data_IF_278437211553
#
_entry.id   IF_278437211553
#
_cell.length_a   1.000
_cell.length_b   1.000
_cell.length_c   1.000
_cell.angle_alpha   90.00
_cell.angle_beta   90.00
_cell.angle_gamma   90.00
#
_symmetry.space_group_name_H-M   'P 1'
#
loop_
_entity.id
_entity.type
_entity.pdbx_description
1 polymer ?
2 non-polymer ?
3 non-polymer ?
4 water ?
#
# COMPACT_ATOMS: atom_id res chain seq x y z
N UNK A 3 13.81 6.53 -11.97
CA UNK A 3 13.39 5.19 -12.50
C UNK A 3 13.72 4.04 -11.55
N UNK A 4 14.51 3.08 -12.04
CA UNK A 4 15.18 2.06 -11.21
C UNK A 4 14.35 0.84 -10.85
N UNK A 5 13.16 0.73 -11.41
CA UNK A 5 12.22 -0.30 -10.99
C UNK A 5 12.80 -1.71 -11.24
N UNK A 6 12.79 -2.56 -10.23
CA UNK A 6 13.25 -3.94 -10.37
C UNK A 6 12.36 -4.73 -11.36
N UNK A 7 12.95 -5.32 -12.42
CA UNK A 7 12.08 -6.08 -13.33
C UNK A 7 11.62 -7.38 -12.69
N UNK A 8 10.38 -7.77 -12.95
CA UNK A 8 9.84 -9.04 -12.48
C UNK A 8 8.81 -9.55 -13.48
N UNK A 9 8.54 -10.86 -13.47
CA UNK A 9 7.35 -11.30 -14.19
C UNK A 9 6.07 -10.67 -13.63
N UNK A 10 5.03 -10.71 -14.43
CA UNK A 10 3.73 -10.16 -14.06
C UNK A 10 2.89 -11.26 -13.45
N UNK A 11 2.32 -10.98 -12.28
CA UNK A 11 1.36 -11.84 -11.64
C UNK A 11 0.03 -11.10 -11.60
N UNK A 12 -1.00 -11.70 -12.17
CA UNK A 12 -2.33 -11.12 -12.14
C UNK A 12 -3.06 -11.58 -10.91
N UNK A 13 -3.62 -10.62 -10.19
CA UNK A 13 -4.49 -10.87 -9.06
C UNK A 13 -5.86 -10.36 -9.51
N UNK A 14 -6.71 -11.28 -9.95
CA UNK A 14 -7.93 -10.89 -10.66
C UNK A 14 -7.47 -10.17 -11.93
N UNK A 15 -8.03 -8.99 -12.16
CA UNK A 15 -7.66 -8.14 -13.28
C UNK A 15 -6.47 -7.22 -12.99
N UNK A 16 -5.95 -7.22 -11.76
CA UNK A 16 -4.86 -6.29 -11.38
C UNK A 16 -3.48 -6.92 -11.60
N UNK A 17 -2.67 -6.39 -12.54
CA UNK A 17 -1.32 -6.94 -12.70
C UNK A 17 -0.34 -6.38 -11.67
N UNK A 18 0.47 -7.26 -11.08
CA UNK A 18 1.52 -6.91 -10.12
C UNK A 18 2.84 -7.27 -10.74
N UNK A 19 3.80 -6.35 -10.69
CA UNK A 19 5.15 -6.64 -11.17
C UNK A 19 5.85 -5.43 -11.73
N UNK A 20 7.11 -5.63 -12.12
CA UNK A 20 8.01 -4.53 -12.45
C UNK A 20 7.57 -3.66 -13.62
N UNK A 21 6.71 -4.20 -14.49
CA UNK A 21 6.12 -3.46 -15.61
C UNK A 21 4.86 -2.69 -15.27
N UNK A 22 4.43 -2.70 -14.01
CA UNK A 22 3.10 -2.23 -13.67
C UNK A 22 3.14 -1.28 -12.48
N UNK A 23 2.14 -0.39 -12.38
CA UNK A 23 2.14 0.48 -11.22
C UNK A 23 2.08 -0.32 -9.93
N UNK A 24 2.70 0.21 -8.88
CA UNK A 24 2.71 -0.44 -7.57
C UNK A 24 1.29 -0.41 -7.03
N UNK A 25 0.77 -1.59 -6.70
CA UNK A 25 -0.64 -1.74 -6.33
C UNK A 25 -0.82 -1.54 -4.85
N UNK A 26 -1.83 -0.76 -4.51
CA UNK A 26 -2.21 -0.58 -3.12
C UNK A 26 -3.18 -1.67 -2.71
N UNK A 27 -2.92 -2.32 -1.57
CA UNK A 27 -3.90 -3.22 -1.01
C UNK A 27 -4.15 -3.00 0.46
N UNK A 28 -5.15 -3.72 0.98
CA UNK A 28 -5.53 -3.62 2.38
C UNK A 28 -6.14 -4.94 2.84
N UNK A 29 -6.63 -4.97 4.07
CA UNK A 29 -7.20 -6.16 4.65
C UNK A 29 -8.41 -5.75 5.50
N UNK A 30 -9.47 -6.54 5.44
CA UNK A 30 -10.65 -6.30 6.25
C UNK A 30 -10.35 -6.64 7.71
N UNK A 31 -11.14 -6.07 8.62
CA UNK A 31 -11.08 -6.48 10.02
C UNK A 31 -12.42 -6.89 10.60
N UNK A 32 -13.39 -7.12 9.73
CA UNK A 32 -14.68 -7.69 10.14
C UNK A 32 -14.55 -9.21 10.21
N UNK A 33 -15.38 -9.87 11.04
CA UNK A 33 -15.43 -11.33 10.95
C UNK A 33 -15.93 -11.73 9.56
N UNK A 34 -15.14 -12.52 8.85
CA UNK A 34 -15.46 -12.95 7.49
C UNK A 34 -16.81 -13.69 7.42
N UNK A 35 -17.15 -14.42 8.48
CA UNK A 35 -18.44 -15.09 8.56
C UNK A 35 -19.64 -14.14 8.46
N UNK A 36 -19.42 -12.88 8.86
CA UNK A 36 -20.43 -11.84 8.73
C UNK A 36 -20.38 -11.28 7.31
N UNK A 37 -21.26 -11.81 6.47
CA UNK A 37 -21.30 -11.51 5.04
C UNK A 37 -21.62 -10.04 4.79
N UNK A 38 -22.63 -9.54 5.48
CA UNK A 38 -23.06 -8.16 5.29
C UNK A 38 -21.95 -7.19 5.70
N UNK A 39 -21.40 -7.37 6.90
CA UNK A 39 -20.34 -6.46 7.37
C UNK A 39 -19.10 -6.52 6.47
N UNK A 40 -18.71 -7.73 6.10
CA UNK A 40 -17.47 -7.91 5.33
C UNK A 40 -17.62 -7.38 3.91
N UNK A 41 -18.75 -7.66 3.26
CA UNK A 41 -19.04 -7.14 1.92
C UNK A 41 -19.00 -5.61 1.95
N UNK A 42 -19.66 -5.00 2.92
CA UNK A 42 -19.65 -3.53 3.01
C UNK A 42 -18.22 -2.98 3.20
N UNK A 43 -17.40 -3.65 4.00
CA UNK A 43 -16.05 -3.14 4.23
C UNK A 43 -15.14 -3.37 3.02
N UNK A 44 -15.31 -4.48 2.32
CA UNK A 44 -14.56 -4.69 1.08
C UNK A 44 -14.85 -3.56 0.09
N UNK A 45 -16.13 -3.21 -0.07
CA UNK A 45 -16.52 -2.11 -0.95
C UNK A 45 -15.95 -0.77 -0.49
N UNK A 46 -16.02 -0.52 0.81
CA UNK A 46 -15.49 0.69 1.41
C UNK A 46 -13.99 0.82 1.11
N UNK A 47 -13.24 -0.25 1.31
CA UNK A 47 -11.81 -0.23 1.07
C UNK A 47 -11.49 -0.04 -0.41
N UNK A 48 -12.21 -0.76 -1.25
CA UNK A 48 -12.01 -0.68 -2.68
C UNK A 48 -12.26 0.74 -3.19
N UNK A 49 -13.32 1.37 -2.68
CA UNK A 49 -13.67 2.71 -3.16
C UNK A 49 -12.68 3.76 -2.68
N UNK A 50 -11.99 3.48 -1.58
CA UNK A 50 -10.97 4.37 -1.01
C UNK A 50 -9.67 4.27 -1.78
N UNK A 51 -9.56 3.21 -2.59
CA UNK A 51 -8.39 2.97 -3.41
C UNK A 51 -7.65 1.68 -3.20
N UNK A 52 -8.21 0.74 -2.44
CA UNK A 52 -7.58 -0.57 -2.29
C UNK A 52 -7.89 -1.39 -3.56
N UNK A 53 -6.88 -1.51 -4.40
CA UNK A 53 -6.97 -2.22 -5.66
C UNK A 53 -7.14 -3.73 -5.50
N UNK A 54 -6.62 -4.25 -4.39
CA UNK A 54 -6.75 -5.63 -3.99
C UNK A 54 -7.18 -5.62 -2.52
N UNK A 55 -8.04 -6.56 -2.12
CA UNK A 55 -8.47 -6.64 -0.71
C UNK A 55 -8.31 -8.07 -0.19
N UNK A 56 -7.66 -8.17 0.96
CA UNK A 56 -7.41 -9.43 1.63
C UNK A 56 -8.42 -9.60 2.73
N UNK A 57 -8.84 -10.84 2.96
CA UNK A 57 -9.69 -11.15 4.11
C UNK A 57 -9.26 -12.46 4.72
N UNK A 58 -9.41 -12.56 6.04
CA UNK A 58 -8.96 -13.78 6.72
C UNK A 58 -9.97 -14.90 6.40
N UNK A 59 -9.43 -16.06 6.07
CA UNK A 59 -10.25 -17.26 5.91
C UNK A 59 -9.75 -18.26 6.95
N UNK A 60 -10.23 -18.08 8.17
CA UNK A 60 -9.62 -18.71 9.36
C UNK A 60 -10.27 -20.00 9.81
N UNK A 61 -11.55 -20.16 9.49
CA UNK A 61 -12.31 -21.35 9.89
C UNK A 61 -13.40 -21.69 8.87
N UNK A 62 -14.18 -22.72 9.18
CA UNK A 62 -15.18 -23.23 8.25
C UNK A 62 -16.26 -22.21 7.94
N UNK A 63 -16.68 -21.46 8.97
CA UNK A 63 -17.71 -20.47 8.79
C UNK A 63 -17.23 -19.34 7.89
N UNK A 64 -15.95 -18.95 8.04
CA UNK A 64 -15.36 -17.94 7.15
C UNK A 64 -15.34 -18.42 5.71
N UNK A 65 -14.88 -19.66 5.52
CA UNK A 65 -14.75 -20.24 4.19
C UNK A 65 -16.09 -20.35 3.48
N UNK A 66 -17.15 -20.68 4.23
CA UNK A 66 -18.47 -20.80 3.63
C UNK A 66 -19.02 -19.44 3.20
N UNK A 67 -18.60 -18.38 3.86
CA UNK A 67 -19.07 -17.03 3.54
C UNK A 67 -18.42 -16.45 2.28
N UNK A 68 -17.22 -16.89 1.90
CA UNK A 68 -16.46 -16.23 0.85
C UNK A 68 -17.19 -16.23 -0.50
N UNK A 69 -17.76 -17.38 -0.93
CA UNK A 69 -18.52 -17.37 -2.19
C UNK A 69 -19.66 -16.36 -2.21
N UNK A 70 -20.37 -16.22 -1.09
CA UNK A 70 -21.47 -15.28 -0.99
C UNK A 70 -21.00 -13.81 -1.02
N UNK A 71 -19.88 -13.52 -0.35
CA UNK A 71 -19.26 -12.19 -0.40
C UNK A 71 -18.94 -11.83 -1.85
N UNK A 72 -18.30 -12.74 -2.56
CA UNK A 72 -17.94 -12.52 -3.96
C UNK A 72 -19.17 -12.29 -4.82
N UNK A 73 -20.20 -13.11 -4.63
CA UNK A 73 -21.48 -12.93 -5.33
C UNK A 73 -22.05 -11.53 -5.16
N UNK A 74 -22.07 -11.07 -3.92
CA UNK A 74 -22.65 -9.76 -3.64
C UNK A 74 -21.83 -8.63 -4.26
N UNK A 75 -20.50 -8.80 -4.28
CA UNK A 75 -19.61 -7.80 -4.91
C UNK A 75 -19.87 -7.71 -6.40
N UNK A 76 -19.93 -8.85 -7.07
CA UNK A 76 -20.23 -8.87 -8.50
C UNK A 76 -21.61 -8.30 -8.78
N UNK A 77 -22.58 -8.54 -7.90
CA UNK A 77 -23.91 -8.03 -8.08
C UNK A 77 -23.93 -6.52 -8.13
N UNK A 78 -23.00 -5.84 -7.47
CA UNK A 78 -22.90 -4.41 -7.75
C UNK A 78 -21.83 -3.97 -8.72
N UNK A 79 -21.38 -4.88 -9.55
CA UNK A 79 -20.42 -4.56 -10.59
C UNK A 79 -19.06 -4.20 -10.03
N UNK A 80 -18.78 -4.63 -8.80
CA UNK A 80 -17.49 -4.36 -8.17
C UNK A 80 -16.55 -5.51 -8.45
N UNK A 81 -15.51 -5.23 -9.24
CA UNK A 81 -14.51 -6.22 -9.61
C UNK A 81 -13.28 -6.05 -8.71
N UNK A 82 -13.39 -6.49 -7.48
CA UNK A 82 -12.28 -6.31 -6.58
C UNK A 82 -11.69 -7.69 -6.28
N UNK A 83 -10.41 -7.87 -6.64
CA UNK A 83 -9.71 -9.11 -6.35
C UNK A 83 -9.66 -9.37 -4.83
N UNK A 84 -9.97 -10.61 -4.44
CA UNK A 84 -9.92 -11.03 -3.04
C UNK A 84 -8.76 -11.98 -2.80
N UNK A 85 -8.03 -11.71 -1.72
CA UNK A 85 -6.95 -12.58 -1.26
C UNK A 85 -7.40 -13.28 0.01
N UNK A 86 -7.29 -14.60 0.03
CA UNK A 86 -7.55 -15.37 1.23
C UNK A 86 -6.32 -15.55 2.10
N UNK A 87 -6.42 -15.12 3.36
CA UNK A 87 -5.37 -15.25 4.33
C UNK A 87 -5.57 -16.56 5.09
N UNK A 88 -4.64 -17.50 4.92
CA UNK A 88 -4.74 -18.83 5.52
C UNK A 88 -3.65 -19.04 6.56
N UNK A 89 -4.03 -19.55 7.74
CA UNK A 89 -3.06 -19.96 8.74
C UNK A 89 -3.50 -21.24 9.39
N UNK A 90 -2.55 -22.17 9.56
CA UNK A 90 -2.76 -23.40 10.32
C UNK A 90 -3.58 -24.47 9.61
N UNK A 91 -4.77 -24.10 9.15
CA UNK A 91 -5.69 -25.06 8.53
C UNK A 91 -6.02 -24.74 7.08
N UNK A 92 -5.16 -23.98 6.42
CA UNK A 92 -5.39 -23.57 5.05
C UNK A 92 -5.63 -24.74 4.14
N UNK A 93 -4.84 -25.79 4.30
CA UNK A 93 -4.98 -26.99 3.49
C UNK A 93 -6.34 -27.66 3.71
N UNK A 94 -6.84 -27.70 4.95
CA UNK A 94 -8.14 -28.31 5.22
C UNK A 94 -9.27 -27.50 4.59
N UNK A 95 -9.19 -26.18 4.69
CA UNK A 95 -10.29 -25.34 4.26
C UNK A 95 -10.42 -25.30 2.74
N UNK A 96 -9.28 -25.23 2.06
CA UNK A 96 -9.27 -25.24 0.60
C UNK A 96 -9.74 -26.59 0.04
N UNK A 97 -9.33 -27.68 0.70
CA UNK A 97 -9.74 -29.04 0.31
C UNK A 97 -11.25 -29.22 0.47
N UNK A 98 -11.78 -28.84 1.63
CA UNK A 98 -13.17 -29.09 1.96
C UNK A 98 -14.13 -28.12 1.27
N UNK A 99 -13.69 -26.90 0.96
CA UNK A 99 -14.59 -25.90 0.38
C UNK A 99 -14.09 -25.38 -0.98
N UNK A 100 -14.18 -26.21 -2.03
CA UNK A 100 -13.71 -25.83 -3.36
C UNK A 100 -14.37 -24.58 -3.95
N UNK A 101 -15.59 -24.24 -3.53
CA UNK A 101 -16.25 -23.03 -4.02
C UNK A 101 -15.57 -21.76 -3.47
N UNK A 102 -15.15 -21.80 -2.22
CA UNK A 102 -14.33 -20.74 -1.63
C UNK A 102 -13.02 -20.63 -2.40
N UNK A 103 -12.38 -21.77 -2.65
CA UNK A 103 -11.09 -21.76 -3.33
C UNK A 103 -11.20 -21.11 -4.70
N UNK A 104 -12.30 -21.38 -5.38
CA UNK A 104 -12.57 -20.81 -6.70
C UNK A 104 -13.00 -19.35 -6.61
N UNK A 105 -13.69 -18.96 -5.55
CA UNK A 105 -14.16 -17.57 -5.41
C UNK A 105 -13.00 -16.59 -5.15
N UNK A 106 -11.95 -17.05 -4.45
CA UNK A 106 -10.77 -16.21 -4.19
C UNK A 106 -10.00 -15.97 -5.46
N UNK A 107 -9.27 -14.87 -5.50
CA UNK A 107 -8.39 -14.56 -6.61
C UNK A 107 -6.90 -14.79 -6.31
N UNK A 108 -6.59 -15.06 -5.05
CA UNK A 108 -5.22 -15.32 -4.61
C UNK A 108 -5.27 -15.99 -3.28
N UNK A 109 -4.35 -16.92 -3.02
CA UNK A 109 -4.19 -17.54 -1.70
C UNK A 109 -2.92 -17.00 -1.04
N UNK A 110 -3.01 -16.63 0.23
CA UNK A 110 -1.82 -16.31 1.01
C UNK A 110 -1.48 -17.49 1.91
N UNK A 111 -0.24 -17.94 1.78
CA UNK A 111 0.37 -18.99 2.60
C UNK A 111 1.47 -18.36 3.48
N UNK A 112 1.53 -18.76 4.74
CA UNK A 112 2.63 -18.34 5.60
C UNK A 112 3.43 -19.59 5.95
N UNK A 113 4.69 -19.67 5.50
CA UNK A 113 5.47 -20.88 5.70
C UNK A 113 5.77 -21.17 7.15
N UNK A 114 5.46 -20.24 8.06
CA UNK A 114 5.56 -20.49 9.49
C UNK A 114 4.26 -20.89 10.20
N UNK A 115 3.13 -20.91 9.49
CA UNK A 115 1.85 -21.32 10.07
C UNK A 115 1.28 -22.52 9.31
N UNK A 116 2.16 -23.43 8.90
CA UNK A 116 1.73 -24.62 8.15
C UNK A 116 1.40 -25.78 9.06
N UNK A 117 2.08 -25.85 10.21
CA UNK A 117 1.94 -26.95 11.16
C UNK A 117 3.30 -27.34 11.72
N UNK A 118 3.39 -28.53 12.30
CA UNK A 118 4.55 -28.96 13.09
C UNK A 118 5.34 -30.07 12.37
N UNK A 119 6.65 -29.90 12.27
CA UNK A 119 7.54 -30.94 11.71
C UNK A 119 7.24 -31.38 10.28
N UNK A 120 7.03 -32.69 10.10
CA UNK A 120 6.74 -33.27 8.77
C UNK A 120 5.46 -32.72 8.15
N UNK A 121 4.49 -32.39 9.00
CA UNK A 121 3.19 -31.93 8.57
C UNK A 121 3.28 -30.65 7.71
N UNK A 122 4.32 -29.84 7.96
CA UNK A 122 4.56 -28.61 7.21
C UNK A 122 4.67 -28.80 5.70
N UNK A 123 5.59 -29.66 5.27
CA UNK A 123 5.86 -29.89 3.84
C UNK A 123 4.60 -30.38 3.11
N UNK A 124 3.86 -31.30 3.73
CA UNK A 124 2.64 -31.85 3.11
C UNK A 124 1.54 -30.80 3.01
N UNK A 125 1.36 -29.99 4.06
CA UNK A 125 0.32 -28.97 4.02
C UNK A 125 0.60 -27.94 2.93
N UNK A 126 1.85 -27.49 2.86
CA UNK A 126 2.31 -26.57 1.82
C UNK A 126 2.01 -27.16 0.45
N UNK A 127 2.42 -28.40 0.24
CA UNK A 127 2.23 -29.08 -1.04
C UNK A 127 0.76 -29.12 -1.48
N UNK A 128 -0.14 -29.41 -0.56
CA UNK A 128 -1.56 -29.50 -0.90
C UNK A 128 -2.11 -28.13 -1.33
N UNK A 129 -1.72 -27.08 -0.62
CA UNK A 129 -2.20 -25.74 -0.95
C UNK A 129 -1.69 -25.29 -2.32
N UNK A 130 -0.41 -25.58 -2.61
CA UNK A 130 0.16 -25.24 -3.90
C UNK A 130 -0.50 -26.07 -5.01
N UNK A 131 -0.75 -27.36 -4.72
CA UNK A 131 -1.46 -28.22 -5.66
C UNK A 131 -2.83 -27.62 -6.03
N UNK A 132 -3.60 -27.21 -5.02
CA UNK A 132 -4.91 -26.64 -5.26
C UNK A 132 -4.81 -25.35 -6.08
N UNK A 133 -3.86 -24.47 -5.74
CA UNK A 133 -3.63 -23.23 -6.52
C UNK A 133 -3.31 -23.59 -7.97
N UNK A 134 -2.40 -24.54 -8.16
CA UNK A 134 -2.05 -25.01 -9.50
C UNK A 134 -3.29 -25.54 -10.24
N UNK A 135 -4.08 -26.38 -9.57
CA UNK A 135 -5.33 -26.94 -10.17
C UNK A 135 -6.28 -25.85 -10.69
N UNK A 136 -6.43 -24.78 -9.91
CA UNK A 136 -7.39 -23.72 -10.20
C UNK A 136 -6.78 -22.52 -10.93
N UNK A 137 -5.49 -22.53 -11.21
CA UNK A 137 -4.82 -21.41 -11.87
C UNK A 137 -4.72 -20.15 -11.00
N UNK A 138 -4.68 -20.31 -9.69
CA UNK A 138 -4.62 -19.16 -8.79
C UNK A 138 -3.18 -18.79 -8.45
N UNK A 139 -2.93 -17.49 -8.30
CA UNK A 139 -1.63 -17.06 -7.75
C UNK A 139 -1.61 -17.18 -6.25
N UNK A 140 -0.40 -17.24 -5.71
CA UNK A 140 -0.13 -17.42 -4.31
C UNK A 140 0.85 -16.36 -3.81
N UNK A 141 0.62 -15.83 -2.60
CA UNK A 141 1.68 -15.12 -1.91
C UNK A 141 2.24 -16.06 -0.87
N UNK A 142 3.54 -16.28 -0.94
CA UNK A 142 4.27 -16.90 0.14
C UNK A 142 4.75 -15.75 1.03
N UNK A 143 4.07 -15.58 2.15
CA UNK A 143 4.31 -14.48 3.04
C UNK A 143 4.84 -14.89 4.39
N UNK A 144 6.14 -14.71 4.59
CA UNK A 144 6.77 -14.91 5.88
C UNK A 144 6.60 -13.67 6.76
N UNK A 145 6.55 -13.88 8.06
CA UNK A 145 6.39 -12.80 9.01
C UNK A 145 7.17 -13.22 10.23
N UNK A 146 7.94 -12.32 10.83
CA UNK A 146 8.84 -12.72 11.92
C UNK A 146 8.08 -12.99 13.21
N UNK A 147 6.79 -12.64 13.24
CA UNK A 147 5.90 -13.03 14.33
C UNK A 147 5.53 -14.51 14.34
N UNK A 148 5.87 -15.21 13.25
CA UNK A 148 5.48 -16.61 13.07
C UNK A 148 6.60 -17.32 12.31
N UNK A 149 7.82 -17.22 12.83
CA UNK A 149 8.99 -17.78 12.16
C UNK A 149 9.13 -19.27 12.47
N UNK A 150 9.28 -20.06 11.42
CA UNK A 150 9.51 -21.51 11.51
C UNK A 150 10.63 -21.83 12.52
N UNK A 151 10.31 -22.47 13.66
CA UNK A 151 11.34 -22.68 14.70
C UNK A 151 12.47 -23.65 14.30
N UNK A 152 12.16 -24.61 13.43
CA UNK A 152 13.17 -25.59 12.99
C UNK A 152 14.18 -24.96 12.05
N UNK A 153 13.72 -24.04 11.22
CA UNK A 153 14.60 -23.32 10.33
C UNK A 153 15.52 -22.38 11.11
N UNK A 154 14.98 -21.73 12.13
CA UNK A 154 15.79 -20.88 12.98
C UNK A 154 16.89 -21.71 13.64
N UNK A 155 16.56 -22.89 14.15
CA UNK A 155 17.62 -23.70 14.76
C UNK A 155 18.71 -24.09 13.74
N UNK A 156 18.31 -24.47 12.53
CA UNK A 156 19.27 -24.83 11.49
C UNK A 156 20.22 -23.67 11.23
N UNK A 157 19.66 -22.47 11.12
CA UNK A 157 20.46 -21.27 10.87
C UNK A 157 21.29 -20.80 12.07
N UNK A 158 20.80 -21.04 13.29
CA UNK A 158 21.57 -20.77 14.51
C UNK A 158 22.83 -21.65 14.58
N UNK A 159 22.69 -22.90 14.15
CA UNK A 159 23.80 -23.85 14.11
C UNK A 159 24.81 -23.46 13.02
N UNK A 160 24.32 -23.13 11.83
CA UNK A 160 25.21 -22.61 10.79
C UNK A 160 26.00 -21.40 11.30
N UNK A 161 25.31 -20.50 11.99
CA UNK A 161 25.94 -19.28 12.52
C UNK A 161 27.05 -19.58 13.52
N UNK A 162 26.75 -20.49 14.43
CA UNK A 162 27.68 -20.90 15.51
C UNK A 162 28.98 -21.52 14.99
N UNK A 163 28.96 -22.01 13.75
CA UNK A 163 30.14 -22.55 13.09
C UNK A 163 30.99 -21.48 12.38
N UNK A 164 30.48 -20.27 12.26
CA UNK A 164 31.23 -19.23 11.57
C UNK A 164 32.41 -18.75 12.42
N UNK A 165 33.53 -18.39 11.76
CA UNK A 165 34.67 -17.78 12.47
C UNK A 165 34.23 -16.58 13.34
N UNK A 166 33.37 -15.73 12.79
CA UNK A 166 32.81 -14.59 13.52
C UNK A 166 31.29 -14.73 13.49
N UNK A 167 30.71 -15.37 14.52
CA UNK A 167 29.26 -15.52 14.51
C UNK A 167 28.52 -14.18 14.56
N UNK A 168 27.41 -14.08 13.84
CA UNK A 168 26.57 -12.90 13.86
C UNK A 168 25.67 -12.92 15.09
N UNK A 169 25.02 -11.80 15.37
CA UNK A 169 24.13 -11.75 16.53
C UNK A 169 22.88 -12.57 16.29
N UNK A 170 22.18 -12.88 17.37
CA UNK A 170 20.94 -13.65 17.30
C UNK A 170 19.90 -12.94 16.44
N UNK A 171 19.80 -11.62 16.59
CA UNK A 171 18.90 -10.80 15.78
C UNK A 171 19.15 -10.96 14.28
N UNK A 172 20.42 -10.86 13.88
CA UNK A 172 20.79 -11.01 12.48
C UNK A 172 20.42 -12.40 11.93
N UNK A 173 20.57 -13.45 12.75
CA UNK A 173 20.20 -14.80 12.33
C UNK A 173 18.68 -14.98 12.16
N UNK A 174 17.89 -14.31 13.01
CA UNK A 174 16.44 -14.27 12.85
C UNK A 174 16.07 -13.69 11.49
N UNK A 175 16.73 -12.60 11.11
CA UNK A 175 16.50 -12.00 9.82
C UNK A 175 16.92 -12.93 8.69
N UNK A 176 18.08 -13.59 8.84
CA UNK A 176 18.51 -14.59 7.86
C UNK A 176 17.46 -15.66 7.67
N UNK A 177 16.94 -16.16 8.79
CA UNK A 177 15.94 -17.22 8.78
C UNK A 177 14.64 -16.81 8.13
N UNK A 178 14.22 -15.58 8.37
CA UNK A 178 13.03 -15.07 7.76
C UNK A 178 13.16 -15.05 6.23
N UNK A 179 14.27 -14.54 5.74
CA UNK A 179 14.55 -14.53 4.30
C UNK A 179 14.60 -15.96 3.76
N UNK A 180 15.29 -16.85 4.46
CA UNK A 180 15.47 -18.22 4.00
C UNK A 180 14.13 -18.95 3.97
N UNK A 181 13.25 -18.66 4.93
CA UNK A 181 11.90 -19.22 4.95
C UNK A 181 11.13 -18.93 3.66
N UNK A 182 11.15 -17.67 3.23
CA UNK A 182 10.46 -17.23 2.04
C UNK A 182 11.13 -17.82 0.79
N UNK A 183 12.45 -17.75 0.73
CA UNK A 183 13.18 -18.16 -0.46
C UNK A 183 13.06 -19.67 -0.67
N UNK A 184 13.22 -20.44 0.40
CA UNK A 184 13.07 -21.88 0.30
C UNK A 184 11.70 -22.30 -0.20
N UNK A 185 10.66 -21.68 0.33
CA UNK A 185 9.30 -22.06 -0.08
C UNK A 185 9.02 -21.62 -1.49
N UNK A 186 9.54 -20.45 -1.86
CA UNK A 186 9.49 -19.97 -3.25
C UNK A 186 10.07 -21.01 -4.19
N UNK A 187 11.28 -21.45 -3.87
CA UNK A 187 11.98 -22.45 -4.68
C UNK A 187 11.24 -23.78 -4.75
N UNK A 188 10.66 -24.19 -3.62
CA UNK A 188 9.86 -25.41 -3.55
C UNK A 188 8.59 -25.32 -4.41
N UNK A 189 7.91 -24.18 -4.39
CA UNK A 189 6.72 -24.00 -5.22
C UNK A 189 7.06 -24.03 -6.71
N UNK A 190 8.13 -23.35 -7.11
CA UNK A 190 8.59 -23.41 -8.51
C UNK A 190 8.90 -24.85 -8.95
N UNK A 191 9.60 -25.57 -8.08
CA UNK A 191 9.98 -26.95 -8.39
C UNK A 191 8.77 -27.88 -8.52
N UNK A 192 7.73 -27.61 -7.74
CA UNK A 192 6.43 -28.31 -7.83
C UNK A 192 5.65 -28.03 -9.12
N UNK A 193 5.99 -26.96 -9.83
CA UNK A 193 5.35 -26.61 -11.09
C UNK A 193 4.53 -25.31 -11.10
N UNK A 194 4.45 -24.60 -9.99
CA UNK A 194 3.72 -23.34 -9.95
C UNK A 194 4.45 -22.30 -10.77
N UNK A 195 3.74 -21.56 -11.60
CA UNK A 195 4.41 -20.65 -12.54
C UNK A 195 5.02 -19.43 -11.86
N UNK A 196 6.03 -18.84 -12.50
CA UNK A 196 6.59 -17.57 -12.06
C UNK A 196 5.54 -16.46 -12.13
N UNK A 197 4.53 -16.64 -12.98
CA UNK A 197 3.43 -15.69 -13.09
C UNK A 197 2.33 -15.95 -12.04
N UNK A 198 2.60 -16.82 -11.08
CA UNK A 198 1.64 -17.11 -10.03
C UNK A 198 2.21 -17.00 -8.62
N UNK A 199 3.38 -16.36 -8.46
CA UNK A 199 4.06 -16.29 -7.16
C UNK A 199 4.51 -14.89 -6.78
N UNK A 200 4.00 -14.43 -5.63
CA UNK A 200 4.40 -13.17 -5.01
C UNK A 200 5.03 -13.52 -3.65
N UNK A 201 6.05 -12.79 -3.24
CA UNK A 201 6.68 -13.03 -1.94
C UNK A 201 6.60 -11.84 -1.00
N UNK A 202 6.49 -12.12 0.29
CA UNK A 202 6.74 -11.15 1.33
C UNK A 202 7.54 -11.77 2.51
N UNK A 203 8.19 -10.91 3.28
CA UNK A 203 8.93 -11.35 4.49
C UNK A 203 8.97 -10.16 5.43
N UNK A 204 7.93 -10.03 6.26
CA UNK A 204 7.73 -8.81 7.01
C UNK A 204 8.30 -8.86 8.44
N UNK A 205 8.81 -7.70 8.85
CA UNK A 205 9.28 -7.46 10.22
C UNK A 205 8.69 -6.11 10.67
N UNK A 206 8.80 -5.80 11.96
CA UNK A 206 8.14 -4.61 12.50
C UNK A 206 9.09 -3.43 12.73
N UNK A 207 10.37 -3.58 12.39
CA UNK A 207 11.33 -2.47 12.52
C UNK A 207 11.85 -2.07 11.15
N UNK A 208 11.85 -0.77 10.89
CA UNK A 208 12.18 -0.26 9.58
C UNK A 208 13.54 -0.66 9.02
N UNK A 209 14.59 -0.50 9.80
CA UNK A 209 15.91 -0.80 9.28
C UNK A 209 16.08 -2.29 8.99
N UNK A 210 15.44 -3.15 9.79
CA UNK A 210 15.41 -4.59 9.49
C UNK A 210 14.63 -4.89 8.20
N UNK A 211 13.51 -4.18 7.96
CA UNK A 211 12.72 -4.41 6.75
C UNK A 211 13.53 -4.13 5.49
N UNK A 212 14.32 -3.06 5.53
CA UNK A 212 15.14 -2.68 4.40
C UNK A 212 16.18 -3.78 4.12
N UNK A 213 16.83 -4.29 5.17
CA UNK A 213 17.78 -5.37 4.99
C UNK A 213 17.10 -6.60 4.34
N UNK A 214 15.97 -7.00 4.90
CA UNK A 214 15.25 -8.19 4.45
C UNK A 214 14.87 -8.13 2.96
N UNK A 215 14.26 -7.02 2.56
CA UNK A 215 13.76 -6.87 1.20
C UNK A 215 14.89 -6.72 0.19
N UNK A 216 16.02 -6.14 0.59
CA UNK A 216 17.20 -6.14 -0.28
C UNK A 216 17.70 -7.57 -0.56
N UNK A 217 17.66 -8.43 0.44
CA UNK A 217 18.01 -9.84 0.24
C UNK A 217 17.01 -10.60 -0.63
N UNK A 218 15.72 -10.44 -0.32
CA UNK A 218 14.66 -11.04 -1.12
C UNK A 218 14.76 -10.64 -2.58
N UNK A 219 15.00 -9.35 -2.82
CA UNK A 219 15.08 -8.81 -4.16
C UNK A 219 16.27 -9.40 -4.92
N UNK A 220 17.36 -9.62 -4.22
CA UNK A 220 18.58 -10.17 -4.84
C UNK A 220 18.43 -11.65 -5.13
N UNK A 221 17.86 -12.38 -4.18
CA UNK A 221 17.86 -13.85 -4.22
C UNK A 221 16.70 -14.46 -5.00
N UNK A 222 15.71 -13.65 -5.36
CA UNK A 222 14.52 -14.12 -6.09
C UNK A 222 14.19 -13.20 -7.23
N UNK A 223 13.34 -13.68 -8.13
CA UNK A 223 12.85 -12.89 -9.27
C UNK A 223 11.38 -12.48 -9.12
N UNK A 224 10.74 -12.88 -8.03
CA UNK A 224 9.31 -12.67 -7.85
C UNK A 224 8.94 -11.21 -7.58
N UNK A 225 7.73 -10.80 -7.99
CA UNK A 225 7.21 -9.57 -7.46
C UNK A 225 7.10 -9.67 -5.93
N UNK A 226 7.28 -8.53 -5.28
CA UNK A 226 7.37 -8.48 -3.82
C UNK A 226 6.24 -7.63 -3.23
N UNK A 227 5.56 -8.23 -2.25
CA UNK A 227 4.55 -7.56 -1.44
C UNK A 227 5.32 -7.00 -0.25
N UNK A 228 5.29 -5.67 -0.11
CA UNK A 228 6.12 -4.94 0.82
C UNK A 228 5.24 -4.31 1.86
N UNK A 229 5.59 -4.52 3.12
CA UNK A 229 4.93 -3.83 4.21
C UNK A 229 5.69 -3.99 5.50
N UNK A 230 5.49 -3.01 6.39
CA UNK A 230 6.06 -3.05 7.75
C UNK A 230 4.96 -3.58 8.64
N UNK A 231 5.13 -4.80 9.11
CA UNK A 231 4.08 -5.45 9.86
C UNK A 231 4.02 -4.86 11.25
N UNK A 232 2.82 -4.89 11.82
CA UNK A 232 2.56 -4.44 13.19
C UNK A 232 3.09 -3.01 13.44
N UNK A 233 2.86 -2.10 12.48
CA UNK A 233 3.38 -0.72 12.57
C UNK A 233 2.83 0.08 13.73
N UNK A 234 1.61 -0.22 14.13
CA UNK A 234 1.05 0.36 15.32
C UNK A 234 0.07 1.50 15.07
N UNK A 235 -0.11 2.31 16.08
CA UNK A 235 -1.20 3.28 16.14
C UNK A 235 -0.75 4.69 15.83
N UNK A 236 -1.70 5.48 15.34
CA UNK A 236 -1.53 6.93 15.24
C UNK A 236 -0.33 7.37 14.42
N UNK A 237 0.31 8.44 14.88
CA UNK A 237 1.42 9.05 14.16
C UNK A 237 2.62 8.10 14.06
N UNK A 238 2.89 7.37 15.12
CA UNK A 238 3.96 6.37 15.13
C UNK A 238 3.78 5.37 14.00
N UNK A 239 2.58 4.82 13.85
CA UNK A 239 2.32 3.84 12.78
C UNK A 239 2.51 4.39 11.39
N UNK A 240 2.01 5.59 11.18
CA UNK A 240 2.13 6.27 9.88
C UNK A 240 3.61 6.53 9.54
N UNK A 241 4.33 7.12 10.50
CA UNK A 241 5.74 7.47 10.29
C UNK A 241 6.59 6.23 10.05
N UNK A 242 6.37 5.21 10.87
CA UNK A 242 7.19 4.00 10.77
C UNK A 242 6.96 3.30 9.43
N UNK A 243 5.70 3.30 8.95
CA UNK A 243 5.39 2.69 7.68
C UNK A 243 6.06 3.45 6.54
N UNK A 244 5.93 4.77 6.52
CA UNK A 244 6.55 5.59 5.49
C UNK A 244 8.08 5.47 5.50
N UNK A 245 8.65 5.45 6.70
CA UNK A 245 10.11 5.43 6.84
C UNK A 245 10.71 4.10 6.42
N UNK A 246 9.98 3.02 6.63
CA UNK A 246 10.40 1.68 6.24
C UNK A 246 10.29 1.43 4.74
N UNK A 247 9.22 1.93 4.13
CA UNK A 247 8.95 1.64 2.74
C UNK A 247 9.75 2.52 1.79
N UNK A 248 9.95 3.78 2.17
CA UNK A 248 10.55 4.74 1.23
C UNK A 248 11.93 4.36 0.68
N UNK A 249 12.87 3.91 1.54
CA UNK A 249 14.20 3.59 1.01
C UNK A 249 14.13 2.47 -0.02
N UNK A 250 13.26 1.50 0.24
CA UNK A 250 13.11 0.37 -0.69
C UNK A 250 12.44 0.82 -1.99
N UNK A 251 11.34 1.58 -1.86
CA UNK A 251 10.60 1.99 -3.03
C UNK A 251 11.43 2.93 -3.92
N UNK A 252 12.25 3.80 -3.32
CA UNK A 252 13.14 4.65 -4.10
C UNK A 252 14.22 3.88 -4.85
N UNK A 253 14.65 2.75 -4.28
CA UNK A 253 15.57 1.79 -4.91
C UNK A 253 14.91 0.93 -5.97
N UNK A 254 13.60 0.99 -6.12
CA UNK A 254 12.88 0.18 -7.12
C UNK A 254 12.44 -1.18 -6.64
N UNK A 255 12.45 -1.41 -5.33
CA UNK A 255 12.05 -2.68 -4.76
C UNK A 255 10.61 -2.57 -4.23
N UNK A 256 9.75 -3.48 -4.66
CA UNK A 256 8.37 -3.54 -4.21
C UNK A 256 7.36 -3.39 -5.32
N UNK A 257 6.36 -4.26 -5.36
CA UNK A 257 5.36 -4.29 -6.44
C UNK A 257 3.92 -4.10 -5.98
N UNK A 258 3.68 -4.32 -4.70
CA UNK A 258 2.43 -3.99 -4.07
C UNK A 258 2.73 -3.70 -2.58
N UNK A 259 1.94 -2.84 -1.96
CA UNK A 259 2.17 -2.48 -0.55
C UNK A 259 0.90 -2.55 0.25
N UNK A 260 1.05 -2.88 1.53
CA UNK A 260 0.00 -2.83 2.52
C UNK A 260 0.55 -2.09 3.73
N UNK A 261 -0.24 -1.18 4.27
CA UNK A 261 0.13 -0.46 5.47
C UNK A 261 -0.62 -1.09 6.66
N UNK A 262 0.16 -1.57 7.62
CA UNK A 262 -0.37 -2.34 8.76
C UNK A 262 -0.59 -1.46 9.99
N UNK A 263 -1.59 -0.58 9.92
CA UNK A 263 -1.94 0.33 11.00
C UNK A 263 -2.95 -0.28 11.94
N UNK A 264 -2.80 0.02 13.23
CA UNK A 264 -3.82 -0.32 14.21
C UNK A 264 -4.82 0.82 14.24
N UNK A 265 -6.08 0.54 13.87
CA UNK A 265 -7.04 1.64 13.93
C UNK A 265 -7.28 2.09 15.36
N UNK A 266 -7.43 3.40 15.56
CA UNK A 266 -8.04 3.89 16.81
C UNK A 266 -9.51 3.43 16.87
N UNK A 267 -10.07 3.24 18.08
CA UNK A 267 -11.48 2.85 18.16
C UNK A 267 -12.32 3.89 17.44
N UNK A 268 -13.27 3.43 16.62
CA UNK A 268 -14.12 4.33 15.83
C UNK A 268 -13.50 4.82 14.52
N UNK A 269 -12.18 4.67 14.35
CA UNK A 269 -11.48 5.19 13.18
C UNK A 269 -11.68 4.24 11.99
N UNK A 270 -12.01 4.77 10.81
CA UNK A 270 -12.36 3.83 9.73
C UNK A 270 -11.14 3.03 9.24
N UNK A 271 -11.38 1.82 8.76
CA UNK A 271 -10.31 0.93 8.29
C UNK A 271 -9.61 1.48 7.02
N UNK A 272 -10.23 2.46 6.36
CA UNK A 272 -9.68 3.08 5.17
C UNK A 272 -8.44 3.92 5.41
N UNK A 273 -8.14 4.27 6.67
CA UNK A 273 -6.96 5.11 6.96
C UNK A 273 -5.67 4.50 6.41
N UNK A 274 -5.54 3.19 6.54
CA UNK A 274 -4.37 2.49 5.99
C UNK A 274 -4.20 2.65 4.48
N UNK A 275 -5.30 2.68 3.73
CA UNK A 275 -5.30 2.90 2.28
C UNK A 275 -4.82 4.29 1.94
N UNK A 276 -5.36 5.28 2.66
CA UNK A 276 -4.93 6.67 2.50
C UNK A 276 -3.42 6.82 2.72
N UNK A 277 -2.90 6.18 3.77
CA UNK A 277 -1.48 6.28 4.07
C UNK A 277 -0.64 5.59 2.97
N UNK A 278 -1.07 4.43 2.50
CA UNK A 278 -0.39 3.74 1.39
C UNK A 278 -0.32 4.60 0.14
N UNK A 279 -1.44 5.23 -0.19
CA UNK A 279 -1.47 6.15 -1.33
C UNK A 279 -0.54 7.33 -1.14
N UNK A 280 -0.54 7.92 0.04
CA UNK A 280 0.34 9.07 0.31
C UNK A 280 1.82 8.69 0.20
N UNK A 281 2.17 7.47 0.58
CA UNK A 281 3.57 7.05 0.50
C UNK A 281 3.95 7.03 -0.98
N UNK A 282 3.15 6.39 -1.81
CA UNK A 282 3.48 6.26 -3.24
C UNK A 282 3.48 7.61 -3.93
N UNK A 283 2.54 8.46 -3.54
CA UNK A 283 2.48 9.77 -4.18
C UNK A 283 3.65 10.66 -3.73
N UNK A 284 4.00 10.60 -2.44
CA UNK A 284 5.14 11.39 -1.92
C UNK A 284 6.43 11.10 -2.69
N UNK A 285 6.57 9.88 -3.18
CA UNK A 285 7.77 9.45 -3.85
C UNK A 285 7.65 9.57 -5.38
N UNK A 286 6.54 10.14 -5.85
CA UNK A 286 6.36 10.33 -7.30
C UNK A 286 6.14 9.04 -8.08
N UNK A 287 5.70 7.98 -7.40
CA UNK A 287 5.54 6.68 -8.05
C UNK A 287 4.17 6.54 -8.64
N UNK A 288 3.16 7.07 -7.96
CA UNK A 288 1.81 7.17 -8.50
C UNK A 288 1.18 8.45 -8.08
N UNK A 289 0.10 8.80 -8.77
CA UNK A 289 -0.63 10.01 -8.48
C UNK A 289 -2.09 9.64 -8.31
N UNK A 290 -2.65 9.96 -7.16
CA UNK A 290 -4.05 9.63 -6.84
C UNK A 290 -4.98 10.81 -6.75
N UNK A 291 -4.44 11.96 -6.33
CA UNK A 291 -5.24 13.16 -6.12
C UNK A 291 -4.35 14.38 -6.12
N UNK A 292 -4.95 15.54 -6.45
CA UNK A 292 -4.23 16.79 -6.28
C UNK A 292 -3.64 16.92 -4.87
N UNK A 293 -2.46 17.51 -4.78
CA UNK A 293 -1.76 17.69 -3.51
C UNK A 293 -1.45 19.17 -3.30
N UNK A 294 -1.50 19.57 -2.03
CA UNK A 294 -1.15 20.91 -1.62
C UNK A 294 0.22 20.92 -0.94
N UNK A 295 1.10 21.78 -1.47
CA UNK A 295 2.38 22.13 -0.89
C UNK A 295 2.13 23.42 -0.11
N UNK A 296 2.39 23.40 1.18
CA UNK A 296 2.23 24.61 1.97
C UNK A 296 3.35 24.74 2.97
N UNK A 297 3.73 25.98 3.20
CA UNK A 297 4.81 26.22 4.12
C UNK A 297 4.28 26.09 5.56
N UNK A 298 5.18 25.92 6.53
CA UNK A 298 4.75 25.75 7.91
C UNK A 298 4.16 27.03 8.48
N UNK A 299 4.56 28.17 7.90
CA UNK A 299 4.18 29.45 8.44
C UNK A 299 5.06 29.73 9.66
N UNK A 300 5.51 30.98 9.77
CA UNK A 300 6.32 31.39 10.92
C UNK A 300 5.85 32.77 11.39
N UNK A 301 6.69 33.45 12.17
CA UNK A 301 6.36 34.80 12.63
C UNK A 301 6.26 35.84 11.53
N UNK A 302 6.64 35.50 10.29
CA UNK A 302 6.50 36.46 9.18
C UNK A 302 5.09 36.55 8.63
N UNK A 303 4.19 35.63 9.00
CA UNK A 303 2.80 35.66 8.48
C UNK A 303 1.82 35.48 9.63
N UNK A 304 0.58 35.96 9.44
CA UNK A 304 -0.46 35.80 10.48
C UNK A 304 -0.98 34.36 10.50
N UNK A 305 -0.73 33.67 11.61
CA UNK A 305 -0.89 32.22 11.67
C UNK A 305 -2.31 31.72 11.37
N UNK A 306 -3.32 32.29 12.02
CA UNK A 306 -4.70 31.80 11.86
C UNK A 306 -5.16 31.96 10.42
N UNK A 307 -4.94 33.15 9.85
CA UNK A 307 -5.38 33.38 8.48
C UNK A 307 -4.71 32.41 7.51
N UNK A 308 -3.40 32.25 7.65
CA UNK A 308 -2.67 31.37 6.74
C UNK A 308 -3.13 29.91 6.87
N UNK A 309 -3.23 29.43 8.11
CA UNK A 309 -3.62 28.03 8.37
C UNK A 309 -5.04 27.73 7.86
N UNK A 310 -5.96 28.67 8.06
CA UNK A 310 -7.35 28.51 7.61
C UNK A 310 -7.48 28.47 6.08
N UNK A 311 -6.72 29.30 5.39
CA UNK A 311 -6.74 29.33 3.93
C UNK A 311 -6.19 28.02 3.37
N UNK A 312 -5.05 27.57 3.89
CA UNK A 312 -4.47 26.30 3.45
C UNK A 312 -5.44 25.14 3.67
N UNK A 313 -6.07 25.12 4.84
CA UNK A 313 -7.05 24.08 5.18
C UNK A 313 -8.27 24.16 4.24
N UNK A 314 -8.75 25.38 3.99
CA UNK A 314 -9.88 25.59 3.08
C UNK A 314 -9.58 25.11 1.64
N UNK A 315 -8.38 25.42 1.16
CA UNK A 315 -7.95 24.99 -0.17
C UNK A 315 -7.91 23.45 -0.22
N UNK A 316 -7.32 22.82 0.79
CA UNK A 316 -7.25 21.36 0.80
C UNK A 316 -8.66 20.74 0.85
N UNK A 317 -9.55 21.32 1.64
CA UNK A 317 -10.93 20.83 1.70
C UNK A 317 -11.65 20.94 0.38
N UNK A 318 -11.51 22.07 -0.31
CA UNK A 318 -12.17 22.24 -1.60
C UNK A 318 -11.65 21.25 -2.65
N UNK A 319 -10.34 21.07 -2.75
CA UNK A 319 -9.79 20.10 -3.70
C UNK A 319 -10.37 18.71 -3.47
N UNK A 320 -10.55 18.35 -2.21
CA UNK A 320 -11.12 17.05 -1.84
C UNK A 320 -12.58 16.95 -2.27
N UNK A 321 -13.36 18.00 -2.06
CA UNK A 321 -14.78 18.02 -2.49
C UNK A 321 -14.94 17.90 -4.00
N UNK A 322 -14.07 18.57 -4.75
CA UNK A 322 -14.16 18.60 -6.23
C UNK A 322 -13.60 17.35 -6.92
N UNK A 323 -12.83 16.53 -6.21
CA UNK A 323 -12.13 15.42 -6.87
C UNK A 323 -13.02 14.38 -7.59
N UNK A 324 -14.14 13.94 -6.98
CA UNK A 324 -14.98 12.97 -7.71
C UNK A 324 -15.39 13.49 -9.10
N UNK A 325 -15.89 14.72 -9.14
CA UNK A 325 -16.27 15.35 -10.40
C UNK A 325 -15.07 15.52 -11.34
N UNK A 326 -13.94 15.99 -10.80
CA UNK A 326 -12.75 16.25 -11.61
C UNK A 326 -12.22 14.96 -12.23
N UNK A 327 -12.21 13.90 -11.44
CA UNK A 327 -11.76 12.59 -11.92
C UNK A 327 -12.54 12.20 -13.16
N UNK A 328 -13.85 12.41 -13.12
CA UNK A 328 -14.73 12.02 -14.22
C UNK A 328 -14.55 12.91 -15.46
N UNK A 329 -14.31 14.21 -15.27
CA UNK A 329 -14.26 15.16 -16.41
C UNK A 329 -12.87 15.44 -16.96
N UNK A 330 -11.86 15.39 -16.09
CA UNK A 330 -10.54 15.94 -16.40
C UNK A 330 -9.43 14.90 -16.25
N UNK A 331 -9.18 14.10 -17.30
CA UNK A 331 -8.15 13.07 -17.21
C UNK A 331 -6.78 13.66 -16.90
N UNK A 332 -6.06 13.04 -15.97
CA UNK A 332 -4.73 13.51 -15.57
C UNK A 332 -4.73 14.47 -14.39
N UNK A 333 -5.92 14.90 -13.93
CA UNK A 333 -6.04 15.87 -12.82
C UNK A 333 -5.38 15.39 -11.51
N UNK A 334 -5.20 14.07 -11.35
CA UNK A 334 -4.48 13.46 -10.23
C UNK A 334 -3.09 14.06 -10.00
N UNK A 335 -2.48 14.59 -11.07
CA UNK A 335 -1.13 15.13 -11.02
C UNK A 335 -1.06 16.60 -10.57
N UNK A 336 -2.22 17.21 -10.31
CA UNK A 336 -2.28 18.63 -9.95
C UNK A 336 -1.51 18.93 -8.64
N UNK A 337 -0.73 19.99 -8.68
CA UNK A 337 0.10 20.48 -7.58
C UNK A 337 -0.34 21.94 -7.32
N UNK A 338 -0.88 22.19 -6.12
CA UNK A 338 -1.33 23.51 -5.70
C UNK A 338 -0.45 23.96 -4.51
N UNK A 339 -0.02 25.22 -4.54
CA UNK A 339 0.74 25.78 -3.43
C UNK A 339 -0.04 26.88 -2.67
N UNK A 340 0.13 26.87 -1.36
CA UNK A 340 -0.43 27.88 -0.48
C UNK A 340 0.67 28.31 0.47
N UNK A 341 1.13 29.56 0.33
CA UNK A 341 2.36 30.01 1.00
C UNK A 341 2.14 31.26 1.84
N UNK A 342 3.02 31.46 2.82
CA UNK A 342 2.80 32.43 3.89
C UNK A 342 3.36 33.83 3.70
N UNK A 343 4.46 33.95 2.94
CA UNK A 343 5.07 35.25 2.70
C UNK A 343 5.98 35.26 1.47
N UNK A 344 6.63 36.40 1.23
CA UNK A 344 7.45 36.59 0.03
C UNK A 344 8.75 35.78 0.04
N UNK A 345 9.17 35.26 1.21
CA UNK A 345 10.46 34.59 1.29
C UNK A 345 10.50 33.42 0.32
N UNK A 346 9.67 32.42 0.53
CA UNK A 346 9.58 31.31 -0.41
C UNK A 346 8.27 31.23 -1.21
N UNK A 347 7.37 32.17 -1.01
CA UNK A 347 6.01 32.06 -1.54
C UNK A 347 5.97 32.01 -3.06
N UNK A 348 6.50 33.06 -3.70
CA UNK A 348 6.53 33.10 -5.17
C UNK A 348 7.30 31.93 -5.79
N UNK A 349 8.47 31.63 -5.24
CA UNK A 349 9.33 30.57 -5.79
C UNK A 349 8.65 29.22 -5.73
N UNK A 350 8.08 28.88 -4.59
CA UNK A 350 7.39 27.59 -4.46
C UNK A 350 6.12 27.57 -5.33
N UNK A 351 5.39 28.69 -5.37
CA UNK A 351 4.18 28.80 -6.17
C UNK A 351 4.47 28.58 -7.66
N UNK A 352 5.64 29.06 -8.08
CA UNK A 352 6.11 28.91 -9.46
C UNK A 352 6.50 27.50 -9.85
N UNK A 353 6.81 26.65 -8.86
CA UNK A 353 7.08 25.23 -9.11
C UNK A 353 5.83 24.38 -9.13
N UNK A 354 4.74 24.94 -8.60
CA UNK A 354 3.44 24.26 -8.60
C UNK A 354 2.77 24.53 -9.94
N UNK A 355 1.69 23.81 -10.22
CA UNK A 355 0.88 24.15 -11.41
C UNK A 355 0.22 25.53 -11.19
N UNK A 356 -0.29 25.73 -9.96
CA UNK A 356 -0.91 26.99 -9.56
C UNK A 356 -0.71 27.19 -8.06
N UNK A 357 -0.42 28.42 -7.67
CA UNK A 357 -0.12 28.69 -6.27
C UNK A 357 -0.38 30.12 -5.88
N UNK A 358 -0.76 30.30 -4.61
CA UNK A 358 -0.92 31.62 -4.02
C UNK A 358 0.14 31.88 -2.92
N UNK A 359 0.62 33.11 -2.87
CA UNK A 359 1.60 33.55 -1.89
C UNK A 359 1.01 34.73 -1.11
N UNK A 360 0.69 34.51 0.16
CA UNK A 360 0.06 35.56 0.96
C UNK A 360 1.07 36.63 1.33
N UNK A 361 0.57 37.82 1.67
CA UNK A 361 1.45 38.84 2.20
C UNK A 361 1.78 38.57 3.67
N UNK A 362 3.08 38.58 3.97
CA UNK A 362 3.58 38.48 5.32
C UNK A 362 3.82 39.87 5.89
N UNK A 363 4.53 39.92 7.01
CA UNK A 363 4.87 41.16 7.70
C UNK A 363 5.69 42.09 6.82
N UNK A 364 5.34 43.38 6.87
CA UNK A 364 6.07 44.41 6.13
C UNK A 364 5.74 44.46 4.65
N UNK A 365 4.81 43.63 4.18
CA UNK A 365 4.44 43.58 2.78
C UNK A 365 3.15 44.36 2.53
N UNK A 366 2.98 44.86 1.30
CA UNK A 366 1.69 45.40 0.88
C UNK A 366 0.64 44.28 1.00
N UNK A 367 -0.61 44.61 1.41
CA UNK A 367 -1.66 43.59 1.62
C UNK A 367 -2.26 43.01 0.32
N UNK A 368 -1.41 42.38 -0.48
CA UNK A 368 -1.84 41.77 -1.72
C UNK A 368 -1.19 40.41 -1.87
N UNK A 369 -1.92 39.51 -2.55
CA UNK A 369 -1.54 38.12 -2.63
C UNK A 369 -1.36 37.68 -4.09
N UNK A 370 -0.11 37.66 -4.58
CA UNK A 370 0.10 37.19 -5.95
C UNK A 370 -0.25 35.71 -6.14
N UNK A 371 -0.80 35.40 -7.32
CA UNK A 371 -1.15 34.04 -7.72
C UNK A 371 -0.36 33.74 -9.01
N UNK A 372 0.28 32.58 -8.99
CA UNK A 372 1.10 32.12 -10.11
C UNK A 372 0.50 30.85 -10.67
N UNK A 373 0.59 30.71 -11.99
CA UNK A 373 0.22 29.46 -12.64
C UNK A 373 1.21 29.20 -13.78
N UNK A 374 1.61 27.94 -13.93
CA UNK A 374 2.56 27.53 -14.94
C UNK A 374 3.86 28.35 -14.89
N UNK A 375 4.27 28.71 -13.69
CA UNK A 375 5.57 29.36 -13.48
C UNK A 375 5.58 30.86 -13.67
N UNK A 376 4.41 31.47 -13.89
CA UNK A 376 4.37 32.94 -14.01
C UNK A 376 3.14 33.59 -13.39
N UNK A 377 3.24 34.89 -13.17
CA UNK A 377 2.19 35.64 -12.49
C UNK A 377 0.87 35.56 -13.29
N UNK A 378 -0.18 35.15 -12.61
CA UNK A 378 -1.51 35.04 -13.20
C UNK A 378 -2.34 36.26 -12.77
N UNK A 379 -2.34 36.55 -11.47
CA UNK A 379 -3.01 37.76 -10.99
C UNK A 379 -2.52 38.12 -9.59
N UNK A 380 -3.08 39.17 -9.02
CA UNK A 380 -2.82 39.55 -7.65
C UNK A 380 -4.16 39.82 -6.99
N UNK A 381 -4.41 39.14 -5.88
CA UNK A 381 -5.68 39.21 -5.16
C UNK A 381 -5.53 40.13 -3.93
N UNK A 382 -6.63 40.80 -3.57
CA UNK A 382 -6.65 41.61 -2.35
C UNK A 382 -8.06 41.75 -1.79
N UNK A 383 -8.13 42.18 -0.53
CA UNK A 383 -9.38 42.39 0.16
C UNK A 383 -9.95 41.11 0.73
N UNK A 384 -11.28 41.07 0.84
CA UNK A 384 -12.01 39.92 1.35
C UNK A 384 -12.14 38.85 0.27
N UNK A 385 -12.52 37.64 0.69
CA UNK A 385 -12.78 36.55 -0.25
C UNK A 385 -11.58 36.09 -1.07
N UNK A 386 -10.36 36.30 -0.56
CA UNK A 386 -9.13 35.82 -1.20
C UNK A 386 -9.26 34.35 -1.50
N UNK A 387 -9.75 33.61 -0.50
CA UNK A 387 -9.92 32.16 -0.58
C UNK A 387 -10.83 31.72 -1.74
N UNK A 388 -12.01 32.33 -1.84
CA UNK A 388 -12.97 32.00 -2.90
C UNK A 388 -12.44 32.36 -4.29
N UNK A 389 -11.86 33.53 -4.41
CA UNK A 389 -11.30 33.98 -5.69
C UNK A 389 -10.18 33.02 -6.15
N UNK A 390 -9.29 32.64 -5.24
CA UNK A 390 -8.25 31.66 -5.57
C UNK A 390 -8.81 30.29 -6.03
N UNK A 391 -9.80 29.77 -5.33
CA UNK A 391 -10.38 28.49 -5.72
C UNK A 391 -11.10 28.55 -7.07
N UNK A 392 -11.65 29.71 -7.43
CA UNK A 392 -12.19 29.91 -8.77
C UNK A 392 -11.07 29.84 -9.82
N UNK A 393 -9.94 30.47 -9.52
CA UNK A 393 -8.80 30.43 -10.43
C UNK A 393 -8.29 28.99 -10.58
N UNK A 394 -8.32 28.21 -9.51
CA UNK A 394 -7.87 26.83 -9.55
C UNK A 394 -8.85 26.00 -10.39
N UNK A 395 -10.15 26.22 -10.19
CA UNK A 395 -11.16 25.61 -11.05
C UNK A 395 -10.91 25.95 -12.53
N UNK A 396 -10.76 27.22 -12.85
CA UNK A 396 -10.45 27.66 -14.21
C UNK A 396 -9.21 27.00 -14.76
N UNK A 397 -8.15 26.95 -13.95
CA UNK A 397 -6.89 26.34 -14.35
C UNK A 397 -7.07 24.86 -14.71
N UNK A 398 -7.80 24.15 -13.86
CA UNK A 398 -8.00 22.70 -14.04
C UNK A 398 -8.75 22.41 -15.34
N UNK A 399 -9.85 23.15 -15.57
CA UNK A 399 -10.67 23.08 -16.81
C UNK A 399 -9.81 23.17 -18.07
N UNK A 400 -8.86 24.08 -18.07
CA UNK A 400 -7.99 24.33 -19.22
C UNK A 400 -6.86 23.30 -19.32
N UNK A 401 -6.12 23.11 -18.23
CA UNK A 401 -4.93 22.25 -18.25
C UNK A 401 -5.29 20.80 -18.52
N UNK A 402 -6.37 20.32 -17.91
CA UNK A 402 -6.73 18.90 -17.93
C UNK A 402 -7.95 18.59 -18.77
N UNK A 403 -8.28 19.49 -19.69
CA UNK A 403 -9.36 19.27 -20.64
C UNK A 403 -9.08 18.01 -21.46
N UNK A 404 -10.12 17.22 -21.77
CA UNK A 404 -9.86 16.05 -22.62
C UNK A 404 -9.38 16.45 -24.02
X LIG B 1 7.75 31.73 7.18
X LIG B 1 7.36 32.85 4.70
X LIG B 1 6.53 30.31 5.17
X LIG B 1 9.26 32.46 5.72
X LIG B 1 7.44 29.49 7.16
X LIG B 1 5.85 32.29 6.15
X LIG B 1 6.78 31.39 3.14
X LIG C 1 1.26 -10.35 6.76
X LIG C 1 2.39 -11.25 7.24
X LIG C 1 1.42 -9.91 5.32
X LIG C 1 -0.10 -10.92 7.10
X LIG C 1 1.43 -9.06 7.72
X LIG C 1 0.38 -7.89 7.99
X LIG C 1 -0.14 -7.40 6.66
X LIG C 1 -0.75 -8.45 8.81
X LIG C 1 1.15 -6.86 8.79
#
# INVERSE_FOLDING_TARGET
MEGMRRPTPTVYVGRVPIGGAHPIAVQSMTNTPTRDVEATTAQVLELHRAGSEIVRLTVNDEEAAKAVPEIKRRLLAEGAEVPLVGDFHFNGHLLLRKYPKMAEALDKFRINPGTLGRGRHKDEHFAEMIRIAMDLGKPVRIGANWGSLDPALLTELMDRNARRPEPKSAHEVVLEALVESAVRAYEAALEMGLGEDKLVLSAKVSKARDLVWVYRELARRTQAPLHLGLTEAGMGVKGIVASAAALAPLLLEGIGDTIRVSLTPAPGEPRTKEVEVAQEILQALGLRAFAPEVTSCPGCGRTTSTFFQELAEEVSRRLKERLPEWRARYPGVEELKVAVMGCVVNGPGESKHAHIGISLPGAGEEPKAPVYADGKLLTILKGEGIAEEFLRLVEDYVKTRFAPKA
F3S FE1 FE3 FE4 S1 S2 S3 S4
DPO P1 O1 O2 O3 O4 P2 O5 O6 O7
#
